data_IF_244160702817
#
_entry.id   IF_244160702817
#
_cell.length_a   1.000
_cell.length_b   1.000
_cell.length_c   1.000
_cell.angle_alpha   90.00
_cell.angle_beta   90.00
_cell.angle_gamma   90.00
#
_symmetry.space_group_name_H-M   'P 1'
#
loop_
_entity.id
_entity.type
_entity.pdbx_description
1 polymer ?
#
# COMPACT_ATOMS: atom_id res chain seq x y z
N UNK A 1 -35.22 52.06 -9.85
CA UNK A 1 -34.93 51.33 -11.45
C UNK A 1 -34.76 49.94 -11.67
N UNK A 2 -36.16 49.49 -11.94
CA UNK A 2 -35.47 47.78 -11.81
C UNK A 2 -35.08 46.94 -12.64
N UNK A 3 -34.46 47.78 -13.87
CA UNK A 3 -33.63 46.98 -14.76
C UNK A 3 -32.04 46.37 -13.80
N UNK A 4 -31.45 47.42 -13.22
CA UNK A 4 -30.44 47.17 -12.42
C UNK A 4 -30.93 46.11 -11.29
N UNK A 5 -32.04 45.98 -10.99
CA UNK A 5 -32.15 44.86 -9.73
C UNK A 5 -32.37 43.54 -10.95
N UNK A 6 -32.81 43.65 -12.06
CA UNK A 6 -32.79 42.14 -12.84
C UNK A 6 -31.65 41.87 -13.01
N UNK A 7 -31.08 42.77 -13.54
CA UNK A 7 -29.33 42.56 -14.12
C UNK A 7 -28.49 41.89 -12.96
N UNK A 8 -28.50 41.78 -11.82
CA UNK A 8 -28.09 41.49 -10.34
C UNK A 8 -28.38 39.73 -10.16
N UNK A 9 -29.71 39.70 -10.73
CA UNK A 9 -30.20 37.88 -10.44
C UNK A 9 -30.29 37.51 -11.16
N UNK A 10 -29.56 37.88 -12.91
CA UNK A 10 -28.77 37.11 -13.64
C UNK A 10 -27.54 37.09 -14.19
N UNK A 11 -26.73 37.48 -13.19
CA UNK A 11 -25.67 37.89 -13.29
C UNK A 11 -24.74 36.40 -12.89
N UNK A 12 -23.91 35.99 -13.48
CA UNK A 12 -23.32 35.08 -13.24
C UNK A 12 -22.38 34.97 -12.44
N UNK A 13 -22.73 34.07 -10.81
CA UNK A 13 -22.03 33.75 -9.67
C UNK A 13 -20.55 33.77 -10.19
N UNK A 14 -19.78 35.24 -9.56
CA UNK A 14 -18.47 35.35 -9.74
C UNK A 14 -17.31 34.12 -9.11
N UNK A 15 -17.05 33.27 -9.81
CA UNK A 15 -15.66 32.63 -9.44
C UNK A 15 -15.22 32.59 -8.54
N UNK A 16 -15.26 32.16 -7.40
CA UNK A 16 -15.06 32.58 -5.64
C UNK A 16 -13.45 31.83 -6.30
N UNK A 17 -12.24 33.00 -5.96
CA UNK A 17 -11.01 32.29 -6.04
C UNK A 17 -10.99 31.24 -4.88
N UNK A 18 -9.93 29.90 -5.12
CA UNK A 18 -9.89 28.58 -4.76
C UNK A 18 -9.16 29.48 -3.40
N UNK A 19 -10.05 29.32 -2.20
CA UNK A 19 -8.78 29.67 -1.13
C UNK A 19 -7.67 29.17 -1.14
N UNK A 20 -6.22 29.47 -0.64
CA UNK A 20 -5.25 29.12 -0.31
C UNK A 20 -5.62 27.70 0.08
N UNK A 21 -5.48 26.44 -0.06
CA UNK A 21 -5.32 24.88 0.66
C UNK A 21 -4.29 25.60 1.97
N UNK A 22 -4.64 25.52 3.37
CA UNK A 22 -3.41 25.21 4.11
C UNK A 22 -2.71 24.37 3.47
N UNK A 23 -1.60 24.80 2.87
CA UNK A 23 -0.43 23.51 2.11
C UNK A 23 0.35 23.25 3.18
N UNK A 24 0.01 21.97 3.74
CA UNK A 24 0.54 20.63 4.42
C UNK A 24 2.23 20.78 3.62
N UNK A 25 3.07 21.17 4.13
CA UNK A 25 3.85 20.69 3.22
C UNK A 25 4.63 19.07 3.10
N UNK A 26 4.10 18.87 1.87
CA UNK A 26 4.54 17.14 1.72
C UNK A 26 6.14 16.92 2.13
N UNK A 27 6.30 15.90 2.98
CA UNK A 27 7.83 15.61 3.38
C UNK A 27 8.29 14.21 2.41
N UNK A 28 7.71 13.60 2.36
CA UNK A 28 7.77 12.56 1.86
C UNK A 28 7.16 11.68 0.81
N UNK A 29 7.19 11.13 -0.48
CA UNK A 29 6.33 10.53 -1.45
C UNK A 29 6.58 9.19 -1.75
N UNK A 30 5.75 8.40 -1.91
CA UNK A 30 5.76 6.61 -1.98
C UNK A 30 5.47 6.33 -3.69
N UNK A 31 6.50 5.81 -3.87
CA UNK A 31 6.62 5.91 -5.42
C UNK A 31 6.48 4.40 -5.63
N UNK A 32 5.45 3.63 -6.80
CA UNK A 32 5.18 2.53 -6.95
C UNK A 32 6.01 2.32 -7.87
N UNK A 33 6.45 0.68 -7.73
CA UNK A 33 7.45 0.21 -8.55
C UNK A 33 6.56 -0.38 -9.53
N UNK A 34 7.29 -0.36 -11.12
CA UNK A 34 6.29 -0.55 -12.02
C UNK A 34 6.58 -1.67 -12.76
N UNK A 35 7.93 -1.62 -12.50
CA UNK A 35 9.05 -2.92 -13.27
C UNK A 35 10.15 -3.13 -12.82
N UNK A 36 11.03 -3.97 -12.46
CA UNK A 36 12.27 -4.40 -12.36
C UNK A 36 13.35 -3.64 -12.64
N UNK A 37 13.12 -2.58 -13.49
CA UNK A 37 13.89 -1.27 -13.37
C UNK A 37 13.00 0.19 -13.24
N UNK A 38 12.06 0.02 -12.75
CA UNK A 38 11.24 1.77 -13.11
C UNK A 38 10.98 1.60 -11.90
N UNK A 39 10.57 2.97 -11.50
CA UNK A 39 9.49 3.28 -10.16
C UNK A 39 8.97 4.54 -10.95
N UNK A 40 7.25 4.93 -10.88
CA UNK A 40 6.92 6.09 -10.76
C UNK A 40 6.77 7.05 -9.92
N UNK A 41 7.55 8.38 -10.05
CA UNK A 41 7.72 9.58 -9.41
C UNK A 41 6.74 10.62 -10.01
N UNK A 42 5.55 10.49 -10.94
CA UNK A 42 4.49 11.19 -11.09
C UNK A 42 3.53 11.50 -10.13
N UNK A 43 3.47 12.82 -9.67
CA UNK A 43 2.18 12.71 -8.68
C UNK A 43 1.19 14.65 -9.19
N UNK A 44 0.60 14.85 -8.73
CA UNK A 44 -0.07 16.21 -9.19
C UNK A 44 0.19 17.01 -7.69
N UNK A 45 0.68 16.41 -6.08
CA UNK A 45 0.68 16.90 -4.96
C UNK A 45 1.57 17.26 -4.76
N UNK A 46 2.68 17.06 -5.37
CA UNK A 46 4.07 17.28 -5.60
C UNK A 46 5.00 17.89 -6.75
N UNK A 47 5.54 19.11 -6.57
CA UNK A 47 6.28 19.64 -8.05
C UNK A 47 7.69 18.83 -8.29
N UNK A 48 7.76 17.91 -9.35
CA UNK A 48 8.81 17.12 -9.76
C UNK A 48 10.09 17.81 -9.80
N UNK A 49 10.10 18.99 -9.69
CA UNK A 49 11.67 19.89 -9.42
C UNK A 49 12.15 19.81 -7.52
N UNK A 50 11.34 18.85 -7.05
CA UNK A 50 11.35 18.65 -5.61
C UNK A 50 11.10 17.44 -5.14
N UNK A 51 11.13 16.40 -6.01
CA UNK A 51 11.10 15.23 -5.59
C UNK A 51 12.69 14.82 -5.87
N UNK A 52 13.27 14.69 -5.08
CA UNK A 52 14.60 13.89 -4.91
C UNK A 52 14.69 12.60 -5.58
N UNK A 53 15.89 12.85 -6.55
CA UNK A 53 16.11 11.45 -8.01
C UNK A 53 17.28 11.23 -7.43
N UNK A 54 17.89 9.96 -6.79
CA UNK A 54 19.46 9.39 -7.29
C UNK A 54 19.25 8.68 -8.55
N UNK A 55 20.59 8.78 -8.90
CA UNK A 55 20.58 7.70 -10.52
C UNK A 55 20.10 6.81 -10.51
N UNK A 56 20.03 5.74 -9.65
CA UNK A 56 19.12 4.56 -9.53
C UNK A 56 19.41 4.14 -7.73
N UNK A 57 18.13 3.45 -7.80
CA UNK A 57 18.15 2.89 -6.34
C UNK A 57 17.54 1.60 -6.69
N UNK A 58 18.75 0.49 -5.58
CA UNK A 58 18.72 -0.73 -6.30
C UNK A 58 19.08 -1.24 -7.54
N UNK A 59 18.90 -0.76 -8.33
CA UNK A 59 18.89 -1.00 -9.96
C UNK A 59 17.64 0.15 -10.87
N UNK A 60 16.85 0.28 -10.06
CA UNK A 60 15.21 1.14 -10.28
C UNK A 60 15.53 2.72 -10.73
N UNK A 61 15.02 3.01 -11.76
CA UNK A 61 15.27 4.04 -12.02
C UNK A 61 14.15 4.79 -11.75
N UNK A 62 14.36 6.44 -11.45
CA UNK A 62 12.81 7.32 -12.02
C UNK A 62 12.28 7.47 -13.31
N UNK A 63 11.13 7.12 -13.33
CA UNK A 63 10.22 7.58 -14.27
C UNK A 63 8.94 8.45 -14.14
N UNK A 64 8.58 9.73 -14.67
CA UNK A 64 7.57 10.66 -14.49
C UNK A 64 6.42 10.35 -15.72
N UNK A 65 5.53 9.62 -15.01
CA UNK A 65 4.43 9.33 -16.11
C UNK A 65 3.20 9.16 -15.28
N UNK A 66 1.95 10.15 -16.33
CA UNK A 66 0.74 10.17 -15.67
C UNK A 66 -0.08 8.93 -16.44
N UNK A 67 0.28 7.86 -17.01
CA UNK A 67 -0.21 6.81 -17.47
C UNK A 67 0.04 5.62 -16.48
N UNK A 68 0.84 5.61 -15.40
CA UNK A 68 1.15 4.87 -14.62
C UNK A 68 0.61 5.09 -13.44
N UNK A 69 0.45 4.54 -12.38
CA UNK A 69 -0.42 4.55 -11.08
C UNK A 69 1.04 5.67 -10.19
N UNK A 70 0.42 6.77 -9.23
CA UNK A 70 1.21 7.67 -9.25
C UNK A 70 1.49 7.47 -8.13
N UNK A 71 2.79 8.07 -7.77
CA UNK A 71 3.03 8.66 -6.83
C UNK A 71 2.33 9.26 -5.57
N UNK A 72 2.29 8.70 -4.41
CA UNK A 72 1.14 9.15 -3.36
C UNK A 72 1.80 9.66 -2.14
N UNK A 73 1.76 11.20 -2.11
CA UNK A 73 2.17 12.09 -1.21
C UNK A 73 1.94 11.81 0.10
N UNK A 74 3.35 12.02 1.15
CA UNK A 74 2.45 11.79 2.64
C UNK A 74 2.06 12.95 3.47
N UNK A 75 0.80 12.93 2.92
CA UNK A 75 0.08 14.80 3.36
C UNK A 75 -0.11 14.80 4.89
N UNK A 76 0.62 14.02 5.60
CA UNK A 76 1.00 14.16 7.44
C UNK A 76 2.17 13.86 7.99
N UNK A 77 2.25 13.14 9.50
CA UNK A 77 3.62 12.25 9.47
C UNK A 77 3.33 10.83 9.64
N UNK A 78 2.08 10.24 9.08
CA UNK A 78 1.94 9.02 8.80
C UNK A 78 1.02 8.81 7.79
N UNK A 79 1.35 7.55 6.77
CA UNK A 79 0.88 6.92 5.68
C UNK A 79 0.48 5.62 5.87
N UNK A 80 -0.93 4.94 5.53
CA UNK A 80 -1.16 3.70 5.70
C UNK A 80 -1.20 2.95 4.57
N UNK A 81 -0.78 1.64 4.70
CA UNK A 81 -1.05 0.33 3.63
C UNK A 81 -1.64 -0.52 3.65
N UNK A 82 -2.62 -1.56 3.21
CA UNK A 82 -3.45 -2.21 3.23
C UNK A 82 -4.06 -2.89 2.11
N UNK A 83 -5.31 -3.67 2.62
CA UNK A 83 -6.64 -3.95 1.28
C UNK A 83 -7.58 -2.93 2.13
N UNK A 84 -8.26 -2.41 0.66
CA UNK A 84 -9.70 -1.52 0.93
C UNK A 84 -9.24 0.05 0.86
N UNK A 85 -10.38 0.49 0.87
CA UNK A 85 -10.11 2.44 0.45
C UNK A 85 -10.07 2.90 2.03
N UNK A 86 -9.90 2.12 3.06
CA UNK A 86 -9.62 2.86 4.38
C UNK A 86 -8.32 3.35 4.67
N UNK A 87 -7.13 2.84 4.08
CA UNK A 87 -6.06 2.72 3.91
C UNK A 87 -5.77 4.37 2.62
N UNK A 88 -4.56 4.86 3.31
CA UNK A 88 -3.60 5.89 2.17
C UNK A 88 -3.42 5.29 1.09
N UNK A 89 -2.79 4.07 1.05
CA UNK A 89 -2.30 3.20 0.10
C UNK A 89 -3.15 1.49 -0.35
N UNK A 90 -4.22 1.97 -0.68
CA UNK A 90 -5.08 1.04 -1.28
C UNK A 90 -4.06 -0.34 -2.00
N UNK A 91 -3.77 -1.06 -1.70
CA UNK A 91 -2.50 -2.80 -2.34
C UNK A 91 -3.55 -2.83 -3.40
N UNK A 92 -4.89 -3.03 -2.74
CA UNK A 92 -5.53 -3.89 -4.16
C UNK A 92 -6.12 -3.19 -5.41
N UNK A 93 -6.01 -2.05 -5.01
CA UNK A 93 -6.40 -1.23 -6.43
C UNK A 93 -4.83 -1.22 -7.23
N UNK A 94 -4.08 -1.61 -6.75
CA UNK A 94 -2.71 -1.19 -7.46
C UNK A 94 -2.19 -2.96 -8.27
N UNK A 95 -3.03 -3.98 -8.00
CA UNK A 95 -3.19 -5.30 -8.41
C UNK A 95 -3.58 -6.18 -7.32
N UNK A 96 -3.64 -7.62 -7.82
CA UNK A 96 -4.07 -8.70 -7.11
C UNK A 96 -2.67 -9.21 -6.25
N UNK A 97 -3.00 -9.30 -5.25
CA UNK A 97 -1.80 -10.28 -4.11
C UNK A 97 -2.89 -10.96 -2.87
N UNK A 98 -2.75 -12.50 -2.66
CA UNK A 98 -3.31 -12.96 -1.33
C UNK A 98 -2.28 -12.73 -0.20
N UNK A 99 -1.43 -12.31 -0.14
CA UNK A 99 -0.53 -11.95 0.81
C UNK A 99 -0.63 -10.89 1.92
N UNK A 100 -1.61 -9.64 1.74
CA UNK A 100 -2.07 -8.72 1.97
C UNK A 100 -3.04 -8.62 2.96
N UNK A 101 -3.09 -8.13 4.48
CA UNK A 101 -3.85 -7.78 4.92
C UNK A 101 -4.65 -6.07 4.88
N UNK A 102 -6.02 -6.53 5.86
CA UNK A 102 -6.58 -4.94 5.65
C UNK A 102 -5.57 -4.12 6.01
N UNK A 103 -5.39 -4.08 7.32
CA UNK A 103 -4.02 -3.00 7.29
C UNK A 103 -3.04 -3.85 7.57
N UNK A 104 -2.06 -3.65 6.46
CA UNK A 104 -0.66 -4.09 6.37
C UNK A 104 0.33 -3.56 7.05
N UNK A 105 0.39 -2.15 6.84
CA UNK A 105 1.69 -1.66 7.48
C UNK A 105 1.60 0.00 7.40
N UNK A 106 2.25 0.81 8.30
CA UNK A 106 1.85 1.64 8.61
C UNK A 106 3.47 2.53 8.95
N UNK A 107 3.87 3.36 8.09
CA UNK A 107 5.11 4.44 7.78
C UNK A 107 4.79 5.75 8.34
N UNK A 108 5.79 5.92 9.29
CA UNK A 108 5.49 7.45 10.01
C UNK A 108 6.46 8.21 10.31
N UNK A 109 6.39 9.04 10.71
CA UNK A 109 8.11 10.07 10.63
C UNK A 109 7.91 10.57 12.24
N UNK A 110 9.25 9.76 12.65
CA UNK A 110 9.40 10.26 14.29
C UNK A 110 9.74 12.14 14.31
N UNK A 111 9.13 12.37 15.63
CA UNK A 111 9.79 13.98 15.49
C UNK A 111 11.12 13.94 16.28
N UNK A 112 11.69 13.04 17.70
CA UNK A 112 12.37 12.80 18.59
C UNK A 112 13.76 12.27 17.55
N UNK A 113 13.69 11.59 16.68
CA UNK A 113 14.74 11.07 15.96
C UNK A 113 14.91 11.13 14.90
N UNK A 114 14.01 12.35 14.07
CA UNK A 114 14.15 12.50 12.86
C UNK A 114 14.18 11.79 11.70
N UNK A 115 13.80 10.43 11.63
CA UNK A 115 13.97 9.48 11.18
C UNK A 115 12.54 9.09 10.55
N UNK A 116 12.41 8.29 9.63
CA UNK A 116 11.08 7.20 9.07
C UNK A 116 11.38 5.59 9.58
N UNK A 117 10.02 5.37 10.03
CA UNK A 117 9.81 4.45 10.35
C UNK A 117 8.19 3.62 10.38
N UNK A 118 8.90 2.58 9.53
CA UNK A 118 7.37 1.38 9.38
C UNK A 118 7.45 0.28 10.22
N UNK A 119 6.42 0.18 10.36
CA UNK A 119 5.88 -0.94 11.50
C UNK A 119 4.69 -1.58 10.38
N UNK A 120 4.99 -2.73 11.20
CA UNK A 120 4.11 -4.00 10.19
C UNK A 120 3.29 -4.72 11.33
N UNK A 121 2.43 -4.37 10.41
CA UNK A 121 0.80 -4.89 11.15
C UNK A 121 0.03 -6.47 10.52
N UNK A 122 1.04 -6.99 9.44
CA UNK A 122 0.36 -7.83 8.65
C UNK A 122 0.94 -8.94 9.48
N UNK A 123 0.47 -10.18 9.11
CA UNK A 123 0.42 -11.70 9.37
C UNK A 123 1.15 -12.20 7.93
N UNK A 124 1.45 -11.65 7.45
CA UNK A 124 2.27 -11.68 5.91
C UNK A 124 3.63 -11.02 5.78
N UNK A 125 4.16 -10.38 7.05
CA UNK A 125 5.43 -9.63 7.16
C UNK A 125 5.93 -8.42 6.45
N UNK A 126 6.49 -7.41 6.24
CA UNK A 126 6.73 -6.35 5.52
C UNK A 126 7.59 -6.40 5.51
N UNK A 127 8.77 -5.87 4.02
CA UNK A 127 10.32 -5.91 3.70
C UNK A 127 10.31 -4.56 3.64
N UNK A 128 11.59 -4.00 4.19
CA UNK A 128 12.21 -2.54 3.54
C UNK A 128 13.46 -2.96 3.55
N UNK A 129 14.40 -3.18 2.23
CA UNK A 129 15.41 -3.14 2.02
C UNK A 129 16.30 -4.93 2.18
N UNK A 130 14.90 -5.83 1.72
CA UNK A 130 14.75 -6.82 1.83
C UNK A 130 15.04 -7.44 3.22
N UNK A 131 14.89 -6.56 4.27
CA UNK A 131 15.09 -6.70 5.89
C UNK A 131 13.68 -6.85 6.62
N UNK A 132 13.42 -8.52 7.04
CA UNK A 132 12.19 -8.57 7.30
C UNK A 132 11.18 -8.21 8.33
N UNK A 133 10.43 -7.47 8.46
CA UNK A 133 9.97 -6.88 10.24
C UNK A 133 8.31 -8.59 9.37
N UNK A 134 8.21 -8.78 10.62
CA UNK A 134 7.13 -10.13 11.09
C UNK A 134 6.95 -10.02 13.07
N UNK A 135 5.57 -10.14 12.96
CA UNK A 135 4.94 -10.08 14.10
C UNK A 135 5.15 -11.65 14.62
N UNK A 136 5.22 -12.73 15.91
CA UNK A 136 5.90 -13.44 16.26
C UNK A 136 4.27 -14.13 16.41
N UNK A 137 3.02 -13.52 16.09
CA UNK A 137 1.59 -13.82 16.23
C UNK A 137 1.41 -15.40 14.70
N UNK A 138 2.10 -14.88 13.67
CA UNK A 138 2.27 -15.61 12.67
C UNK A 138 2.14 -17.57 12.82
N UNK A 139 2.22 -18.04 13.99
CA UNK A 139 1.72 -19.20 14.22
C UNK A 139 -0.13 -19.78 14.01
N UNK A 140 -0.83 -19.04 14.26
CA UNK A 140 -2.40 -19.43 14.65
C UNK A 140 -3.42 -19.65 13.59
N UNK A 141 -3.01 -18.46 12.43
CA UNK A 141 -3.84 -18.15 11.48
C UNK A 141 -3.52 -19.53 10.01
N UNK A 142 -2.25 -19.76 10.27
CA UNK A 142 -1.86 -21.45 9.36
C UNK A 142 -2.25 -22.29 9.70
N UNK A 143 -2.61 -22.61 10.78
CA UNK A 143 -2.80 -24.11 11.24
C UNK A 143 -4.21 -24.59 11.64
N UNK A 144 -5.35 -23.66 12.03
CA UNK A 144 -6.46 -23.93 12.23
C UNK A 144 -7.54 -24.33 11.38
N UNK A 145 -6.76 -24.56 10.13
CA UNK A 145 -8.00 -24.86 8.97
C UNK A 145 -7.45 -26.51 8.60
N UNK A 146 -6.60 -27.10 9.47
CA UNK A 146 -6.36 -28.44 9.67
C UNK A 146 -6.15 -29.23 10.31
N UNK A 147 -6.81 -28.46 11.83
CA UNK A 147 -7.31 -29.37 13.31
C UNK A 147 -8.50 -29.52 13.90
N UNK A 148 -9.65 -29.62 12.99
CA UNK A 148 -10.97 -29.63 14.06
C UNK A 148 -11.29 -30.80 13.07
N UNK A 149 -11.38 -32.25 12.73
CA UNK A 149 -11.55 -33.63 12.68
C UNK A 149 -10.83 -35.04 13.47
N UNK A 150 -11.40 -35.26 13.97
CA UNK A 150 -10.73 -36.12 14.86
C UNK A 150 -10.53 -35.96 16.75
N UNK A 151 -11.29 -36.41 17.65
CA UNK A 151 -11.90 -37.39 18.33
C UNK A 151 -13.20 -36.60 18.43
N UNK A 152 -14.20 -37.95 18.77
CA UNK A 152 -14.99 -38.64 19.68
C UNK A 152 -15.44 -40.10 18.91
N UNK A 153 -15.21 -41.22 19.09
CA UNK A 153 -15.92 -42.20 18.84
C UNK A 153 -17.08 -42.51 19.09
N UNK A 154 -18.03 -43.10 18.44
CA UNK A 154 -19.13 -44.19 18.52
C UNK A 154 -19.64 -44.91 17.71
N UNK A 155 -20.17 -45.90 17.84
CA UNK A 155 -20.52 -46.81 16.54
C UNK A 155 -21.38 -46.30 16.25
N UNK A 156 -22.06 -46.99 14.59
CA UNK A 156 -22.80 -46.99 14.25
C UNK A 156 -23.11 -47.00 12.83
N UNK A 157 -23.14 -48.60 12.17
CA UNK A 157 -23.46 -48.61 10.80
C UNK A 157 -23.57 -48.38 9.49
N UNK A 158 -23.10 -48.93 8.06
CA UNK A 158 -22.91 -47.95 7.11
C UNK A 158 -24.17 -48.42 5.82
N UNK A 159 -24.60 -47.08 6.01
CA UNK A 159 -25.84 -47.13 4.53
C UNK A 159 -25.75 -45.30 4.09
N UNK A 160 -25.05 -45.71 2.80
CA UNK A 160 -25.21 -45.19 1.38
C UNK A 160 -25.46 -43.62 1.36
N UNK A 161 -24.81 -42.54 1.47
CA UNK A 161 -24.99 -41.61 0.87
C UNK A 161 -24.07 -41.42 -0.38
N UNK A 162 -24.72 -40.86 -1.22
CA UNK A 162 -24.13 -40.46 -2.84
C UNK A 162 -23.07 -39.33 -2.66
N UNK A 163 -22.17 -39.39 -3.19
CA UNK A 163 -21.09 -38.51 -3.71
C UNK A 163 -21.82 -37.56 -4.52
N UNK A 164 -21.96 -36.18 -4.74
CA UNK A 164 -22.63 -35.28 -5.97
C UNK A 164 -20.80 -34.80 -6.28
N UNK A 165 -20.90 -34.91 -7.54
CA UNK A 165 -19.39 -34.27 -7.86
C UNK A 165 -19.49 -32.51 -7.35
N UNK A 166 -18.30 -31.76 -7.15
CA UNK A 166 -17.68 -30.77 -7.44
C UNK A 166 -18.19 -29.43 -8.35
N UNK A 167 -19.31 -28.65 -8.01
CA UNK A 167 -19.68 -27.92 -8.65
C UNK A 167 -18.70 -27.08 -9.09
N UNK A 168 -18.30 -27.54 -10.36
CA UNK A 168 -16.95 -26.42 -11.24
C UNK A 168 -18.30 -25.07 -11.30
N UNK A 169 -18.10 -23.93 -10.71
CA UNK A 169 -18.41 -22.77 -11.08
C UNK A 169 -17.55 -22.25 -12.11
N UNK A 170 -17.94 -22.48 -13.35
CA UNK A 170 -17.34 -22.03 -14.74
C UNK A 170 -17.60 -20.64 -14.29
N UNK A 171 -16.72 -19.91 -13.92
CA UNK A 171 -16.36 -18.62 -13.64
C UNK A 171 -15.56 -18.16 -15.07
N UNK A 172 -16.31 -16.77 -15.72
CA UNK A 172 -15.86 -16.12 -17.08
C UNK A 172 -14.14 -16.01 -16.88
N UNK A 173 -13.48 -16.49 -17.95
CA UNK A 173 -12.03 -16.34 -17.71
C UNK A 173 -11.64 -14.46 -18.35
N UNK A 174 -11.89 -13.91 -17.39
CA UNK A 174 -11.33 -12.64 -17.56
C UNK A 174 -9.48 -12.97 -17.10
N UNK A 175 -8.48 -12.43 -17.52
CA UNK A 175 -7.45 -12.63 -17.02
C UNK A 175 -6.72 -13.00 -15.77
N UNK A 176 -6.95 -13.25 -14.89
CA UNK A 176 -7.12 -13.46 -13.27
C UNK A 176 -5.06 -13.02 -13.17
N UNK A 177 -5.40 -11.97 -12.50
CA UNK A 177 -3.76 -11.38 -12.51
C UNK A 177 -3.58 -12.54 -11.24
N UNK A 178 -2.49 -13.25 -11.67
CA UNK A 178 -2.40 -14.14 -10.36
C UNK A 178 -1.03 -13.48 -9.49
N UNK A 179 -1.94 -13.95 -8.17
CA UNK A 179 -0.25 -13.36 -7.10
C UNK A 179 0.67 -14.35 -7.60
N UNK A 180 1.92 -13.39 -7.46
CA UNK A 180 3.77 -13.71 -7.91
C UNK A 180 4.15 -14.42 -6.54
N UNK A 181 3.41 -14.40 -5.38
CA UNK A 181 4.23 -14.93 -4.20
C UNK A 181 4.04 -16.17 -3.86
N UNK A 182 5.28 -16.92 -3.78
CA UNK A 182 5.65 -18.53 -3.59
C UNK A 182 5.26 -18.48 -1.79
N UNK A 183 4.55 -19.41 -1.63
CA UNK A 183 4.56 -20.30 -0.29
C UNK A 183 5.30 -19.91 0.64
N UNK A 184 6.29 -20.56 -0.15
CA UNK A 184 7.63 -20.94 0.70
C UNK A 184 8.68 -19.57 1.60
N UNK A 185 8.19 -18.04 0.53
CA UNK A 185 8.78 -17.15 1.11
C UNK A 185 8.02 -16.23 2.84
N UNK A 186 6.89 -17.23 3.08
CA UNK A 186 6.22 -17.17 4.51
C UNK A 186 7.03 -18.15 5.24
N UNK A 187 7.84 -19.11 4.83
CA UNK A 187 8.72 -19.65 6.23
C UNK A 187 9.42 -18.73 7.01
N UNK A 188 10.35 -17.95 6.80
CA UNK A 188 10.94 -17.09 6.94
C UNK A 188 10.25 -15.97 7.85
N UNK A 189 9.05 -15.86 7.56
CA UNK A 189 8.06 -15.16 8.79
C UNK A 189 8.55 -15.59 10.39
N UNK A 190 9.05 -16.64 10.12
CA UNK A 190 9.52 -16.84 12.16
C UNK A 190 10.76 -16.37 11.80
N UNK A 191 11.46 -15.88 11.71
CA UNK A 191 12.96 -15.27 11.01
C UNK A 191 12.69 -13.54 11.89
N UNK A 192 11.74 -13.48 11.27
CA UNK A 192 11.68 -11.77 11.55
C UNK A 192 11.74 -10.93 12.44
N UNK A 193 12.52 -9.29 11.87
CA UNK A 193 12.22 -8.73 12.96
C UNK A 193 10.96 -8.29 13.99
N UNK A 194 10.69 -8.40 15.10
CA UNK A 194 9.38 -7.89 15.92
C UNK A 194 9.74 -6.30 16.53
N UNK A 195 9.48 -5.03 15.36
CA UNK A 195 10.13 -3.87 15.81
C UNK A 195 9.35 -2.44 14.50
N UNK A 196 10.17 -1.56 14.30
CA UNK A 196 9.87 -0.92 13.77
C UNK A 196 11.13 -0.79 13.16
N UNK A 197 10.96 -0.63 11.28
CA UNK A 197 11.91 -1.12 10.47
C UNK A 197 12.09 1.05 9.91
N UNK A 198 13.85 1.23 10.30
CA UNK A 198 13.89 2.87 9.96
C UNK A 198 13.85 2.63 7.88
N UNK A 199 13.33 3.78 7.69
CA UNK A 199 13.48 4.03 6.31
C UNK A 199 13.60 5.26 6.21
N UNK A 200 14.77 5.30 4.79
CA UNK A 200 15.45 6.12 4.21
C UNK A 200 14.71 6.43 3.17
N UNK A 201 15.58 7.51 2.58
CA UNK A 201 15.13 7.97 0.59
C UNK A 201 15.85 6.97 0.40
N UNK A 202 14.80 6.66 -0.90
CA UNK A 202 15.10 5.12 -1.87
C UNK A 202 15.01 3.92 -1.02
N UNK A 203 14.39 3.95 -0.01
CA UNK A 203 14.45 2.51 0.64
C UNK A 203 13.15 1.75 -0.05
N UNK A 204 13.45 0.49 -0.69
CA UNK A 204 12.37 -0.22 -1.20
C UNK A 204 11.73 -0.90 -0.30
N UNK A 205 10.12 -0.45 -0.31
CA UNK A 205 9.21 -1.13 0.96
C UNK A 205 8.59 -2.26 0.10
N UNK A 206 8.27 -3.19 0.37
CA UNK A 206 7.90 -4.53 -0.46
C UNK A 206 6.20 -5.05 0.79
N UNK A 207 5.01 -5.24 0.05
CA UNK A 207 4.09 -5.92 0.94
C UNK A 207 3.33 -6.72 -0.28
N UNK A 208 3.67 -7.50 0.23
CA UNK A 208 3.19 -9.45 -0.77
C UNK A 208 4.05 -9.00 -2.25
N UNK A 209 3.09 -8.86 -3.17
CA UNK A 209 3.52 -8.74 -4.65
C UNK A 209 4.10 -6.87 -4.69
N UNK A 210 3.03 -5.98 -4.21
CA UNK A 210 3.14 -4.97 -4.21
C UNK A 210 4.98 -4.29 -3.89
N UNK A 211 5.44 -3.55 -4.35
CA UNK A 211 6.52 -2.72 -4.08
C UNK A 211 6.55 -1.45 -4.85
N UNK A 212 7.38 -0.34 -4.02
CA UNK A 212 7.12 0.84 -3.61
C UNK A 212 8.92 1.44 -3.46
N UNK A 213 9.18 2.77 -4.05
CA UNK A 213 10.70 3.07 -3.27
C UNK A 213 9.61 4.54 -2.56
N UNK A 214 10.28 4.51 -1.31
CA UNK A 214 10.53 5.50 -0.59
C UNK A 214 11.19 7.12 -1.02
N UNK A 215 10.76 8.00 -1.33
CA UNK A 215 11.14 9.09 -1.69
C UNK A 215 11.23 10.56 -0.48
N UNK A 216 12.40 11.05 -0.34
CA UNK A 216 11.70 12.14 0.55
C UNK A 216 12.04 13.46 -0.28
N UNK A 217 10.69 14.42 -0.24
CA UNK A 217 10.89 15.50 -0.67
C UNK A 217 11.65 16.69 -0.31
N UNK A 218 12.41 17.16 -0.44
CA UNK A 218 13.31 18.75 -0.87
C UNK A 218 12.07 19.80 -0.45
N UNK A 219 11.97 20.17 1.04
CA UNK A 219 11.24 21.33 1.34
C UNK A 219 12.47 22.85 1.17
N UNK A 220 12.72 23.23 -0.05
CA UNK A 220 13.32 24.63 -0.18
C UNK A 220 12.73 25.46 1.04
N UNK A 221 12.75 25.31 1.96
CA UNK A 221 12.12 26.33 2.96
C UNK A 221 13.14 26.60 3.53
N UNK A 222 14.56 26.71 3.28
CA UNK A 222 15.40 27.63 4.23
C UNK A 222 15.40 29.06 3.42
N UNK A 223 14.13 29.73 3.92
CA UNK A 223 14.04 31.13 3.71
C UNK A 223 14.48 31.91 5.25
N UNK A 224 15.93 31.84 4.84
CA UNK A 224 16.77 33.04 6.29
C UNK A 224 15.40 34.05 7.14
#
# INVERSE_FOLDING_TARGET
NDVERINRLFASPRRRKPRPKLYVPTRAIICPVISDRYYNTWTLEVDSARIKHDDSFMGHQAIASPRLPAAVAMKYRSISFGKGNTNDIPLDALGHCNYISPKHAVLFYDEVDHCYELLNYSCYGTYVDNALAANDEICKHGKEDKQQIIESEEEHDPKRIKISPLVKRSCNKQPTIRCGCSPSSFEALTSGWEGSLTVKHGSVLRFGCMSFVFSVVDNSTEST
#
